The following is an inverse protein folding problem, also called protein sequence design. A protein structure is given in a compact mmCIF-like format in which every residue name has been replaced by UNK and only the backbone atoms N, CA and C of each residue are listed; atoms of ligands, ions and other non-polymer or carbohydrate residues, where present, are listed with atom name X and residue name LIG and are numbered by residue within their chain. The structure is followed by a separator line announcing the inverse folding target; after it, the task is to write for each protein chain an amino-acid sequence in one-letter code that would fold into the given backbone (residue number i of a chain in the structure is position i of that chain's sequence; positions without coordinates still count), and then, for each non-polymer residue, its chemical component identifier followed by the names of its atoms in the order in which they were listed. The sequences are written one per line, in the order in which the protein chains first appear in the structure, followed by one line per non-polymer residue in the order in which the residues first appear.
data_IF_060187725688
#
_entry.id   IF_060187725688
#
_cell.length_a   1.000
_cell.length_b   1.000
_cell.length_c   1.000
_cell.angle_alpha   90.00
_cell.angle_beta   90.00
_cell.angle_gamma   90.00
#
_symmetry.space_group_name_H-M   'P 1'
#
loop_
_entity.id
_entity.type
_entity.pdbx_description
1 polymer ?
#
# COMPACT_ATOMS: atom_id res chain seq x y z
N UNK A 1 -16.37 -17.11 53.97
CA UNK A 1 -17.26 -16.05 53.22
C UNK A 1 -16.82 -14.61 53.13
N UNK A 2 -15.44 -14.10 53.88
CA UNK A 2 -15.12 -12.57 53.66
C UNK A 2 -13.95 -12.22 53.00
N UNK A 3 -13.29 -13.32 52.05
CA UNK A 3 -12.35 -13.30 51.11
C UNK A 3 -13.18 -12.78 49.78
N UNK A 4 -14.28 -13.35 49.73
CA UNK A 4 -14.86 -13.58 48.34
C UNK A 4 -15.35 -11.65 47.60
N UNK A 5 -15.87 -11.35 49.41
CA UNK A 5 -16.38 -9.47 48.85
C UNK A 5 -15.32 -8.55 48.70
N UNK A 6 -13.85 -8.59 48.70
CA UNK A 6 -12.76 -7.87 48.39
C UNK A 6 -12.24 -7.75 46.94
N UNK A 7 -12.57 -8.87 46.24
CA UNK A 7 -12.13 -9.04 44.83
C UNK A 7 -13.81 -7.91 43.88
N UNK A 8 -14.78 -7.83 44.72
CA UNK A 8 -15.47 -7.33 43.50
C UNK A 8 -15.66 -5.39 43.58
N UNK A 9 -14.19 -5.31 44.15
CA UNK A 9 -14.30 -3.69 44.61
C UNK A 9 -13.69 -2.76 43.45
N UNK A 10 -12.19 -3.49 42.78
CA UNK A 10 -11.19 -2.76 42.36
C UNK A 10 -10.94 -3.46 41.03
N UNK A 11 -11.92 -4.46 40.32
CA UNK A 11 -12.00 -4.70 38.95
C UNK A 11 -12.62 -3.74 37.94
N UNK A 12 -13.05 -2.70 38.25
CA UNK A 12 -13.40 -1.50 37.76
C UNK A 12 -12.26 -0.79 36.99
N UNK A 13 -11.56 -1.52 36.38
CA UNK A 13 -10.33 -1.27 35.42
C UNK A 13 -10.82 -0.03 34.47
N UNK A 14 -10.17 0.83 35.06
CA UNK A 14 -9.65 1.55 33.96
C UNK A 14 -8.15 1.51 33.25
N UNK A 15 -7.77 0.88 32.00
CA UNK A 15 -7.39 2.03 31.78
C UNK A 15 -7.99 2.09 29.97
N UNK A 16 -8.30 3.76 29.53
CA UNK A 16 -8.56 3.73 28.53
C UNK A 16 -7.50 3.38 27.22
N UNK A 17 -7.39 1.73 26.95
CA UNK A 17 -7.13 1.17 26.08
C UNK A 17 -7.52 1.72 24.63
N UNK A 18 -7.39 3.08 24.32
CA UNK A 18 -7.58 3.17 22.91
C UNK A 18 -7.09 2.11 21.80
N UNK A 19 -7.36 0.72 21.79
CA UNK A 19 -6.84 -0.55 20.69
C UNK A 19 -8.01 -0.17 19.62
N UNK A 20 -8.26 1.12 18.35
CA UNK A 20 -8.06 0.90 17.14
C UNK A 20 -9.03 -0.07 16.68
N UNK A 21 -10.08 0.18 16.33
CA UNK A 21 -10.68 -0.48 14.91
C UNK A 21 -10.09 -1.18 14.09
N UNK A 22 -10.49 -2.54 14.02
CA UNK A 22 -10.25 -3.77 13.54
C UNK A 22 -10.72 -2.75 11.59
N UNK A 23 -10.19 -1.82 11.67
CA UNK A 23 -9.56 -1.30 10.20
C UNK A 23 -9.03 -2.28 9.51
N UNK A 24 -9.35 -2.56 8.37
CA UNK A 24 -8.90 -4.03 7.63
C UNK A 24 -7.56 -3.19 7.48
N UNK A 25 -6.71 -3.68 7.60
CA UNK A 25 -5.20 -2.83 7.25
C UNK A 25 -4.48 -3.39 5.78
N UNK A 26 -5.02 -2.67 4.76
CA UNK A 26 -4.91 -2.57 3.57
C UNK A 26 -3.16 -1.96 3.97
N UNK A 27 -2.49 -3.10 3.89
CA UNK A 27 -0.60 -3.35 3.32
C UNK A 27 -1.02 -1.95 2.14
N UNK A 28 -0.48 -0.85 2.62
CA UNK A 28 0.47 -0.13 1.54
C UNK A 28 1.29 -0.56 1.13
N UNK A 29 1.41 -0.19 -0.58
CA UNK A 29 2.75 -0.62 -1.08
C UNK A 29 3.66 0.70 -1.50
N UNK A 30 4.96 0.61 -1.10
CA UNK A 30 5.72 1.76 -1.23
C UNK A 30 6.94 1.39 -2.43
N UNK A 31 6.54 1.84 -3.93
CA UNK A 31 7.52 1.95 -4.47
C UNK A 31 8.84 2.26 -4.04
N UNK A 32 9.26 2.74 -3.36
CA UNK A 32 10.62 3.18 -2.70
C UNK A 32 10.87 2.41 -2.68
N UNK A 33 10.49 0.76 -2.15
CA UNK A 33 11.18 -0.38 -1.52
C UNK A 33 11.57 -0.83 -2.54
N UNK A 34 11.56 -0.84 -3.63
CA UNK A 34 11.88 -2.12 -5.21
C UNK A 34 13.12 -1.44 -5.70
N UNK A 35 14.07 -2.11 -6.11
CA UNK A 35 15.56 -2.10 -6.85
C UNK A 35 14.87 -1.18 -8.23
N UNK A 36 16.03 -0.12 -8.06
CA UNK A 36 16.16 1.21 -9.33
C UNK A 36 15.94 -0.15 -10.70
N UNK A 37 16.51 -1.44 -10.95
CA UNK A 37 15.92 -2.48 -11.82
C UNK A 37 14.55 -3.38 -12.23
N UNK A 38 14.16 -3.00 -11.05
CA UNK A 38 12.31 -3.84 -10.64
C UNK A 38 11.60 -3.34 -12.54
N UNK A 39 11.25 -4.57 -12.79
CA UNK A 39 10.47 -4.16 -13.80
C UNK A 39 9.37 -3.85 -13.23
N UNK A 40 8.45 -2.65 -13.10
CA UNK A 40 7.05 -2.24 -13.14
C UNK A 40 6.19 -3.27 -13.78
N UNK A 41 6.27 -3.84 -14.94
CA UNK A 41 4.84 -5.08 -15.81
C UNK A 41 5.46 -6.24 -14.79
N UNK A 42 6.07 -6.87 -14.24
CA UNK A 42 5.60 -7.91 -13.27
C UNK A 42 4.55 -7.49 -12.55
N UNK A 43 3.99 -6.36 -11.89
CA UNK A 43 2.71 -6.27 -10.99
C UNK A 43 1.80 -5.83 -12.15
N UNK A 44 1.88 -4.63 -13.02
CA UNK A 44 1.10 -3.69 -13.29
C UNK A 44 0.86 -4.67 -14.72
N UNK A 45 0.84 -5.58 -14.70
CA UNK A 45 0.18 -6.55 -16.15
C UNK A 45 -1.02 -6.16 -16.84
N UNK A 46 -2.26 -5.63 -16.14
CA UNK A 46 -3.28 -4.80 -16.19
C UNK A 46 -3.22 -4.16 -16.50
N UNK A 47 -2.24 -2.94 -16.13
CA UNK A 47 -2.42 -1.77 -16.92
C UNK A 47 -1.66 -1.26 -17.91
N UNK A 48 -1.03 -1.91 -18.66
CA UNK A 48 -0.76 -1.78 -19.90
C UNK A 48 -1.92 -2.14 -20.80
N UNK A 49 -1.54 -0.49 -21.62
CA UNK A 49 -2.97 -0.16 -22.58
C UNK A 49 -2.73 -1.03 -23.49
N UNK A 50 -3.94 -1.60 -24.60
CA UNK A 50 -3.74 -2.02 -25.85
C UNK A 50 -3.78 -1.16 -27.01
N UNK A 51 -2.73 -0.40 -27.17
CA UNK A 51 -2.16 0.14 -28.45
C UNK A 51 -1.12 -0.17 -28.72
N UNK A 52 -0.71 0.51 -30.18
CA UNK A 52 0.56 0.14 -30.94
C UNK A 52 2.12 0.73 -30.07
N UNK A 53 2.16 1.74 -29.27
CA UNK A 53 3.01 2.48 -28.87
C UNK A 53 3.47 0.89 -27.44
N UNK A 54 2.70 0.95 -26.98
CA UNK A 54 2.83 -0.40 -25.52
C UNK A 54 3.07 -1.64 -26.04
N UNK A 55 2.51 -2.24 -26.94
CA UNK A 55 2.94 -3.20 -27.95
C UNK A 55 4.07 -3.12 -28.16
N UNK A 56 4.51 -2.42 -29.21
CA UNK A 56 6.10 -2.19 -29.62
C UNK A 56 7.18 -2.17 -28.74
N UNK A 57 6.81 -1.15 -27.56
CA UNK A 57 7.43 -0.97 -26.77
C UNK A 57 8.28 -2.17 -26.13
N UNK A 58 9.53 -2.42 -25.89
CA UNK A 58 10.20 -3.55 -25.37
C UNK A 58 10.81 -3.03 -24.02
N UNK A 59 11.07 -1.67 -24.09
CA UNK A 59 12.06 -0.95 -22.53
C UNK A 59 11.09 -1.43 -21.47
N UNK A 60 11.84 -1.02 -20.44
CA UNK A 60 10.74 -0.89 -18.69
C UNK A 60 10.31 0.16 -18.91
N UNK A 61 8.79 0.03 -18.20
CA UNK A 61 7.71 0.94 -18.40
C UNK A 61 8.63 2.58 -17.41
N UNK A 62 9.59 2.99 -16.60
CA UNK A 62 10.20 3.31 -15.96
C UNK A 62 11.01 4.30 -17.06
N UNK A 63 11.19 4.05 -18.42
CA UNK A 63 11.94 4.37 -19.66
C UNK A 63 10.94 5.97 -19.71
N UNK A 64 9.49 5.78 -19.52
CA UNK A 64 8.89 6.99 -19.97
C UNK A 64 7.60 6.88 -18.70
N UNK A 65 7.28 6.27 -17.81
CA UNK A 65 6.84 6.37 -16.72
C UNK A 65 7.09 6.85 -15.39
N UNK A 66 7.19 6.89 -14.45
CA UNK A 66 7.56 7.18 -12.99
C UNK A 66 6.61 7.07 -12.11
N UNK A 67 6.84 6.75 -10.95
CA UNK A 67 5.66 6.15 -9.85
C UNK A 67 4.69 7.73 -9.70
N UNK A 68 5.54 8.95 -9.89
CA UNK A 68 4.45 10.14 -9.71
C UNK A 68 3.80 10.56 -10.98
N UNK A 69 4.11 10.35 -11.87
CA UNK A 69 3.59 10.69 -13.44
C UNK A 69 3.43 9.49 -14.27
N UNK A 70 2.20 8.37 -13.95
CA UNK A 70 1.84 7.30 -14.79
C UNK A 70 1.57 8.12 -16.24
N UNK A 71 0.82 8.69 -16.74
CA UNK A 71 1.06 9.76 -18.02
C UNK A 71 1.89 10.15 -18.41
N UNK A 72 2.67 9.76 -19.92
CA UNK A 72 4.00 10.39 -20.39
C UNK A 72 3.32 11.80 -20.03
N UNK A 73 4.35 12.59 -19.67
CA UNK A 73 4.72 13.87 -20.08
C UNK A 73 4.83 14.28 -20.95
N UNK A 74 5.05 13.52 -22.59
CA UNK A 74 5.44 13.99 -23.72
C UNK A 74 4.24 15.27 -24.24
N UNK A 75 4.78 16.26 -23.39
CA UNK A 75 4.33 17.67 -24.16
C UNK A 75 5.73 17.45 -25.43
N UNK A 76 5.48 16.59 -26.37
CA UNK A 76 6.23 16.61 -28.14
C UNK A 76 5.84 18.21 -28.26
N UNK A 77 6.91 19.05 -28.23
CA UNK A 77 6.59 20.53 -28.86
C UNK A 77 5.53 20.47 -29.92
#
# INVERSE_FOLDING_TARGET
MKRLLFIILAVLFTPAANAATTAEQHASFDHRKLSASAQCIRCHIRDQPDNNLHIQSKTNCSTCHTTKQWKPTITEP
#
